data_IF_098020703506
#
_entry.id   IF_098020703506
#
_cell.length_a   1.000
_cell.length_b   1.000
_cell.length_c   1.000
_cell.angle_alpha   90.00
_cell.angle_beta   90.00
_cell.angle_gamma   90.00
#
_symmetry.space_group_name_H-M   'P 1'
#
loop_
_entity.id
_entity.type
_entity.pdbx_description
1 polymer ?
#
# COMPACT_ATOMS: atom_id res chain seq x y z
N UNK A 1 -2.65 5.78 15.08
CA UNK A 1 -1.95 4.54 14.01
C UNK A 1 -1.74 3.63 15.18
N UNK A 2 -2.09 2.35 14.29
CA UNK A 2 -2.17 1.02 14.63
C UNK A 2 -1.20 0.28 13.78
N UNK A 3 -0.15 -0.84 14.49
CA UNK A 3 0.17 -1.73 13.51
C UNK A 3 0.35 -3.03 14.11
N UNK A 4 -0.21 -4.00 12.90
CA UNK A 4 -0.09 -5.21 13.18
C UNK A 4 0.18 -6.21 12.30
N UNK A 5 0.74 -7.56 12.87
CA UNK A 5 1.12 -8.59 11.75
C UNK A 5 1.02 -9.58 11.94
N UNK A 6 0.70 -10.40 10.98
CA UNK A 6 0.30 -11.85 10.62
C UNK A 6 -1.40 -11.61 10.92
N UNK A 7 -1.88 -10.29 10.29
CA UNK A 7 -3.83 -10.20 10.10
C UNK A 7 -3.85 -11.21 9.54
N UNK A 8 -3.50 -11.69 8.28
CA UNK A 8 -4.34 -12.44 7.63
C UNK A 8 -3.62 -14.03 7.59
N UNK A 9 -4.05 -15.34 7.25
CA UNK A 9 -3.40 -16.83 7.04
C UNK A 9 -2.46 -16.71 6.71
N UNK A 10 -1.09 -17.66 6.99
CA UNK A 10 0.11 -16.92 6.45
C UNK A 10 -0.10 -17.79 5.06
N UNK A 11 -0.82 -18.49 4.30
CA UNK A 11 -1.32 -19.66 3.16
C UNK A 11 -1.53 -18.28 2.14
N UNK A 12 -2.88 -16.98 3.18
CA UNK A 12 -3.02 -16.34 2.19
C UNK A 12 -2.37 -15.29 1.76
N UNK A 13 -1.52 -14.90 2.82
CA UNK A 13 -0.26 -13.96 2.13
C UNK A 13 1.06 -14.77 1.46
N UNK A 14 1.16 -15.66 1.27
CA UNK A 14 1.90 -16.55 0.55
C UNK A 14 1.13 -16.71 -0.53
N UNK A 15 0.02 -16.87 -0.77
CA UNK A 15 -0.89 -16.75 -1.68
C UNK A 15 -0.94 -15.17 -2.75
N UNK A 16 -1.21 -14.08 -2.28
CA UNK A 16 -1.32 -12.66 -2.24
C UNK A 16 0.12 -11.94 -2.99
N UNK A 17 1.44 -12.70 -2.19
CA UNK A 17 2.62 -11.96 -2.43
C UNK A 17 2.94 -12.89 -3.89
N UNK A 18 2.69 -14.20 -3.86
CA UNK A 18 3.25 -14.86 -5.46
C UNK A 18 2.30 -14.22 -6.66
N UNK A 19 1.49 -13.88 -6.53
CA UNK A 19 0.08 -13.52 -7.13
C UNK A 19 0.59 -11.72 -7.51
N UNK A 20 0.73 -11.02 -6.71
CA UNK A 20 1.71 -9.52 -6.83
C UNK A 20 2.91 -9.60 -7.75
N UNK A 21 3.48 -10.76 -7.19
CA UNK A 21 4.70 -10.93 -8.09
C UNK A 21 4.83 -11.85 -9.62
N UNK A 22 4.09 -12.10 -9.85
CA UNK A 22 3.15 -12.27 -10.98
C UNK A 22 3.46 -11.37 -12.31
N UNK A 23 4.56 -12.23 -13.06
CA UNK A 23 4.69 -11.32 -14.33
C UNK A 23 3.65 -10.84 -15.28
N UNK A 24 2.38 -11.81 -14.72
CA UNK A 24 1.30 -11.73 -15.87
C UNK A 24 0.17 -10.48 -15.26
N UNK A 25 0.68 -10.42 -14.09
CA UNK A 25 -0.52 -9.13 -12.85
C UNK A 25 -0.54 -7.84 -13.73
N UNK A 26 -1.55 -7.60 -14.35
CA UNK A 26 -1.58 -5.85 -14.91
C UNK A 26 -1.02 -4.69 -13.93
N UNK A 27 0.04 -4.10 -13.99
CA UNK A 27 0.57 -2.63 -13.82
C UNK A 27 0.61 -1.58 -14.90
N UNK A 28 0.08 -0.37 -13.84
CA UNK A 28 0.49 0.28 -15.02
C UNK A 28 1.01 2.03 -14.25
N UNK A 29 2.19 2.36 -15.46
CA UNK A 29 3.11 3.21 -14.61
C UNK A 29 2.28 4.86 -14.58
N UNK A 30 3.11 4.90 -13.10
CA UNK A 30 2.43 5.92 -12.34
C UNK A 30 3.64 6.84 -12.02
N UNK A 31 3.14 8.37 -11.69
CA UNK A 31 4.40 8.97 -10.72
C UNK A 31 4.24 8.91 -9.31
N UNK A 32 4.80 8.78 -8.40
CA UNK A 32 5.01 8.11 -7.09
C UNK A 32 4.00 9.12 -6.39
N UNK A 33 4.02 10.68 -6.69
CA UNK A 33 3.62 11.54 -5.89
C UNK A 33 3.42 12.70 -6.90
N UNK A 34 1.93 12.64 -7.45
CA UNK A 34 1.11 13.29 -8.70
C UNK A 34 0.68 14.37 -7.98
N UNK A 35 0.87 15.86 -8.11
CA UNK A 35 1.58 16.40 -9.24
C UNK A 35 3.49 16.85 -9.25
N UNK A 36 4.03 16.09 -7.93
CA UNK A 36 5.06 17.25 -7.28
C UNK A 36 6.68 16.78 -7.86
N UNK A 37 6.14 14.72 -8.20
CA UNK A 37 7.11 14.21 -8.35
C UNK A 37 7.33 13.72 -9.86
N UNK A 38 8.20 14.44 -10.29
CA UNK A 38 8.06 14.06 -12.27
C UNK A 38 9.50 13.46 -12.84
N UNK A 39 10.08 12.58 -11.54
CA UNK A 39 11.11 11.86 -11.44
C UNK A 39 10.98 10.46 -11.34
N UNK A 40 10.49 10.02 -10.30
CA UNK A 40 10.06 8.75 -9.40
C UNK A 40 8.50 8.24 -10.11
N UNK A 41 8.47 7.08 -10.39
CA UNK A 41 7.63 6.71 -11.01
C UNK A 41 7.57 4.78 -9.62
N UNK A 42 6.30 4.37 -10.19
CA UNK A 42 5.51 3.52 -9.29
C UNK A 42 4.65 2.55 -10.59
N UNK A 43 4.93 1.51 -10.31
CA UNK A 43 3.13 0.73 -11.24
C UNK A 43 2.60 0.21 -9.94
N UNK A 44 1.29 0.40 -10.31
CA UNK A 44 -0.28 0.58 -9.97
C UNK A 44 -0.86 -0.14 -10.20
N UNK A 45 -1.95 -0.78 -9.53
CA UNK A 45 -3.18 -1.21 -9.72
C UNK A 45 -4.45 -1.05 -9.44
N UNK A 46 -5.34 -0.54 -9.42
CA UNK A 46 -6.44 0.12 -8.88
C UNK A 46 -7.60 -1.01 -8.97
N UNK A 47 -8.10 -1.41 -7.63
CA UNK A 47 -8.64 -3.11 -7.47
C UNK A 47 -10.14 -1.96 -7.14
N UNK A 48 -10.27 -0.35 -7.28
CA UNK A 48 -11.83 -0.22 -6.40
C UNK A 48 -11.63 1.49 -6.31
N UNK A 49 -12.45 2.10 -7.02
CA UNK A 49 -12.53 3.40 -7.19
C UNK A 49 -13.80 4.11 -7.67
N UNK A 50 -13.99 4.83 -7.49
CA UNK A 50 -15.36 6.02 -7.29
C UNK A 50 -16.64 4.92 -6.89
N UNK A 51 -16.60 4.35 -6.00
CA UNK A 51 -17.27 3.25 -5.66
C UNK A 51 -18.17 1.93 -6.10
N UNK A 52 -17.18 1.55 -6.94
CA UNK A 52 -16.77 0.65 -7.70
C UNK A 52 -15.52 -0.39 -7.63
N UNK A 53 -15.89 -1.64 -7.97
CA UNK A 53 -14.94 -2.51 -8.35
C UNK A 53 -14.40 -2.01 -9.99
N UNK A 54 -12.96 -2.02 -9.95
CA UNK A 54 -12.43 -1.49 -11.12
C UNK A 54 -11.54 -2.47 -11.47
N UNK A 55 -11.90 -3.50 -11.07
CA UNK A 55 -10.31 -4.94 -11.26
C UNK A 55 -11.28 -6.46 -11.52
N UNK A 56 -10.56 -6.94 -12.13
CA UNK A 56 -11.61 -8.58 -11.72
C UNK A 56 -10.65 -9.67 -10.71
N UNK A 57 -9.50 -9.11 -10.61
CA UNK A 57 -8.81 -9.60 -9.46
C UNK A 57 -9.20 -9.15 -8.51
N UNK A 58 -10.43 -8.31 -8.27
CA UNK A 58 -10.26 -7.84 -6.87
C UNK A 58 -10.48 -8.85 -5.11
N UNK A 59 -11.36 -10.17 -5.95
CA UNK A 59 -11.78 -10.94 -4.31
C UNK A 59 -9.93 -11.50 -4.09
N UNK A 60 -8.86 -11.13 -4.56
CA UNK A 60 -7.51 -11.58 -4.04
C UNK A 60 -7.42 -10.80 -2.48
N UNK A 61 -8.41 -9.71 -2.20
CA UNK A 61 -7.94 -8.91 -1.77
C UNK A 61 -9.38 -9.63 -0.12
N UNK A 62 -10.30 -10.30 -0.45
CA UNK A 62 -11.21 -10.42 0.70
C UNK A 62 -10.38 -10.75 1.90
N UNK A 63 -9.23 -11.39 2.31
CA UNK A 63 -8.80 -12.16 3.48
C UNK A 63 -8.30 -10.87 3.92
N UNK A 64 -7.62 -9.86 3.64
CA UNK A 64 -8.04 -8.42 4.13
C UNK A 64 -8.90 -7.89 4.73
N UNK A 65 -9.87 -7.55 3.85
CA UNK A 65 -11.54 -7.19 3.80
C UNK A 65 -11.93 -7.82 4.55
N UNK A 66 -11.78 -8.86 4.92
CA UNK A 66 -12.55 -9.92 6.28
C UNK A 66 -11.81 -9.15 7.78
N UNK A 67 -10.48 -8.72 7.53
CA UNK A 67 -10.11 -8.33 8.56
C UNK A 67 -10.23 -6.89 8.91
N UNK A 68 -10.10 -5.94 8.07
CA UNK A 68 -10.25 -4.46 8.19
C UNK A 68 -11.70 -4.38 8.37
N UNK A 69 -13.00 -5.02 7.90
CA UNK A 69 -14.18 -4.84 7.99
C UNK A 69 -15.15 -3.43 7.80
N UNK A 70 -14.55 -2.60 6.76
CA UNK A 70 -14.94 -1.76 6.01
C UNK A 70 -16.07 -1.70 6.24
N UNK A 71 -16.77 -0.47 6.66
CA UNK A 71 -18.45 -0.18 6.44
C UNK A 71 -18.76 0.65 4.81
N UNK A 72 -17.78 1.25 4.59
CA UNK A 72 -17.41 1.76 3.30
C UNK A 72 -16.07 1.73 2.44
N UNK A 73 -16.01 1.26 1.30
CA UNK A 73 -14.63 1.74 0.33
C UNK A 73 -14.88 2.97 -0.16
N UNK A 74 -13.67 3.59 -0.02
CA UNK A 74 -13.33 4.81 -0.81
C UNK A 74 -12.39 4.50 -2.64
N UNK A 75 -10.77 3.89 -2.06
CA UNK A 75 -9.91 3.57 -2.70
C UNK A 75 -9.40 2.37 -2.69
N UNK A 76 -8.98 1.36 -3.44
CA UNK A 76 -7.98 -0.07 -3.40
C UNK A 76 -6.83 0.37 -4.25
N UNK A 77 -5.55 0.15 -4.02
CA UNK A 77 -4.67 0.63 -4.68
C UNK A 77 -3.41 -0.42 -4.60
N UNK A 78 -2.39 -1.32 -5.25
CA UNK A 78 -1.37 -1.65 -4.53
C UNK A 78 -0.70 -0.57 -5.73
N UNK A 79 0.59 -0.71 -4.91
CA UNK A 79 1.84 0.31 -5.67
C UNK A 79 3.03 -0.55 -5.49
N UNK A 80 3.51 -1.23 -6.40
CA UNK A 80 5.32 -1.72 -6.99
C UNK A 80 5.96 -0.63 -6.62
N UNK A 81 7.01 -0.88 -6.06
CA UNK A 81 8.30 0.26 -6.53
C UNK A 81 9.61 -0.63 -6.85
N UNK A 82 10.24 -0.16 -7.77
CA UNK A 82 11.70 -1.38 -8.07
C UNK A 82 12.74 -0.24 -7.02
N UNK A 83 13.87 -1.54 -6.96
CA UNK A 83 14.81 -1.44 -6.41
C UNK A 83 15.50 -0.92 -6.95
N UNK A 84 16.50 0.00 -6.07
CA UNK A 84 16.95 1.12 -6.65
C UNK A 84 18.59 1.38 -5.40
N UNK A 85 19.92 1.64 -5.86
CA UNK A 85 21.08 1.40 -5.23
C UNK A 85 20.97 2.06 -3.48
N UNK A 86 20.07 2.95 -3.79
CA UNK A 86 19.98 3.71 -2.56
C UNK A 86 18.30 4.00 -1.86
N UNK A 87 18.13 3.76 -0.57
CA UNK A 87 17.36 4.11 -0.05
C UNK A 87 16.28 5.40 0.09
N UNK A 88 15.43 6.03 -1.01
CA UNK A 88 14.76 7.23 -1.51
C UNK A 88 13.60 6.99 -0.30
N UNK A 89 13.10 8.63 0.43
CA UNK A 89 12.43 8.58 1.08
C UNK A 89 11.71 9.37 -0.05
N UNK A 90 10.39 9.36 -0.48
CA UNK A 90 9.40 9.59 -1.55
C UNK A 90 8.73 10.90 -1.20
N UNK A 91 8.12 12.50 -1.86
CA UNK A 91 6.99 13.18 -1.54
C UNK A 91 6.36 12.70 -0.42
N UNK A 92 6.41 13.71 0.61
CA UNK A 92 5.38 13.54 1.81
C UNK A 92 3.94 13.87 1.40
N UNK A 93 2.78 13.53 1.45
CA UNK A 93 1.39 13.26 1.16
C UNK A 93 0.52 13.13 1.83
N UNK A 94 -0.45 13.39 2.03
CA UNK A 94 -2.30 12.47 2.30
C UNK A 94 -3.11 12.13 1.67
N UNK A 95 -3.28 11.07 1.63
CA UNK A 95 -4.53 10.49 0.78
C UNK A 95 -5.58 10.98 0.56
N UNK A 96 -6.53 11.34 1.26
CA UNK A 96 -8.06 12.02 1.75
C UNK A 96 -7.65 12.99 2.61
N UNK A 97 -8.43 14.37 2.44
CA UNK A 97 -8.63 14.91 3.98
C UNK A 97 -10.30 14.91 4.02
N UNK A 98 -10.54 13.54 4.44
CA UNK A 98 -11.92 13.26 4.79
C UNK A 98 -12.41 12.80 5.99
N UNK A 99 -12.89 13.44 6.66
CA UNK A 99 -13.25 13.41 8.20
C UNK A 99 -13.66 12.01 8.20
N UNK A 100 -13.33 11.50 9.56
CA UNK A 100 -13.10 9.88 10.06
C UNK A 100 -12.58 8.84 8.66
N UNK A 101 -12.39 9.18 7.80
CA UNK A 101 -11.39 8.30 6.50
C UNK A 101 -10.04 7.54 7.14
N UNK A 102 -10.03 6.32 6.53
CA UNK A 102 -8.83 5.96 7.25
C UNK A 102 -7.73 5.14 6.17
N UNK A 103 -6.43 5.46 6.09
CA UNK A 103 -6.02 4.93 5.42
C UNK A 103 -5.24 3.52 5.99
N UNK A 104 -5.44 2.43 5.52
CA UNK A 104 -4.57 0.67 5.52
C UNK A 104 -3.34 0.65 4.79
N UNK A 105 -2.10 0.49 4.82
CA UNK A 105 -1.18 -0.26 4.66
C UNK A 105 -1.07 -1.57 4.55
N UNK A 106 -1.17 -1.95 3.74
CA UNK A 106 -0.86 -3.30 4.07
C UNK A 106 0.78 -4.03 3.13
N UNK A 107 1.64 -4.92 3.45
CA UNK A 107 2.81 -4.95 2.92
C UNK A 107 2.96 -6.56 2.34
N UNK A 108 3.32 -6.33 1.53
CA UNK A 108 3.44 -7.59 0.42
C UNK A 108 4.46 -8.24 0.59
N UNK A 109 4.95 -7.65 0.46
CA UNK A 109 6.16 -8.52 0.80
C UNK A 109 7.17 -8.18 1.83
N UNK A 110 8.18 -8.63 2.35
CA UNK A 110 9.60 -8.36 3.42
C UNK A 110 10.75 -7.61 2.19
N UNK A 111 10.85 -6.52 3.22
CA UNK A 111 12.27 -5.55 2.46
C UNK A 111 12.65 -4.42 3.54
N UNK A 112 13.22 -3.67 3.07
CA UNK A 112 14.26 -2.86 3.51
C UNK A 112 13.63 -1.32 3.41
N UNK A 113 12.51 -1.23 2.80
CA UNK A 113 11.55 -0.18 2.53
C UNK A 113 10.92 -0.14 3.74
N UNK A 114 10.28 1.11 4.05
CA UNK A 114 9.21 1.43 5.34
C UNK A 114 8.15 2.64 4.35
N UNK A 115 7.10 2.90 5.43
CA UNK A 115 6.33 4.46 5.25
C UNK A 115 6.76 4.45 6.41
N UNK A 116 6.96 6.28 6.32
CA UNK A 116 7.29 7.49 7.23
C UNK A 116 6.52 8.39 7.18
N UNK A 117 6.09 8.65 8.52
CA UNK A 117 4.71 9.61 9.23
C UNK A 117 6.11 10.97 9.62
N UNK A 118 5.16 12.42 8.67
CA UNK A 118 6.18 13.30 8.73
C UNK A 118 6.02 14.33 10.46
N UNK A 119 4.51 13.67 11.31
CA UNK A 119 4.99 14.35 12.14
C UNK A 119 6.07 14.43 13.31
N UNK A 120 6.08 12.66 13.00
CA UNK A 120 6.83 12.26 14.45
C UNK A 120 7.85 11.21 14.17
N UNK A 121 7.85 11.24 12.66
CA UNK A 121 9.34 10.91 11.76
C UNK A 121 8.86 9.36 12.05
N UNK A 122 8.21 8.77 12.35
CA UNK A 122 7.91 7.31 12.85
C UNK A 122 8.37 6.11 11.67
N UNK A 123 8.46 5.72 11.98
CA UNK A 123 8.78 4.58 10.84
C UNK A 123 7.96 2.89 11.04
N UNK A 124 7.34 2.52 9.91
CA UNK A 124 6.79 1.14 9.66
C UNK A 124 7.31 0.28 8.77
N UNK A 125 8.36 -0.64 8.89
CA UNK A 125 9.12 -1.13 8.31
C UNK A 125 8.33 -2.23 7.36
N UNK A 126 8.41 -2.52 6.15
CA UNK A 126 7.87 -3.31 5.42
C UNK A 126 8.00 -5.17 5.66
N UNK A 127 7.11 -4.98 5.79
CA UNK A 127 6.83 -6.74 6.48
C UNK A 127 5.86 -7.53 6.02
N UNK A 128 6.16 -8.72 5.43
CA UNK A 128 5.04 -9.38 4.86
C UNK A 128 3.67 -10.05 6.03
N UNK A 129 2.60 -9.72 5.39
CA UNK A 129 1.44 -9.60 6.41
C UNK A 129 1.22 -8.83 7.62
N UNK A 130 1.98 -7.72 7.28
CA UNK A 130 1.91 -6.31 8.17
C UNK A 130 0.82 -5.54 7.63
N UNK A 131 0.30 -4.75 8.16
CA UNK A 131 -0.40 -3.54 8.57
C UNK A 131 -0.29 -2.41 9.27
N UNK A 132 -0.60 -1.21 8.58
CA UNK A 132 -0.34 -0.26 9.29
C UNK A 132 -1.71 1.00 9.00
N UNK A 133 -2.50 1.27 9.92
CA UNK A 133 -3.73 1.76 9.29
C UNK A 133 -3.83 3.20 10.71
N UNK A 134 -3.98 3.93 9.92
CA UNK A 134 -4.41 5.30 10.57
C UNK A 134 -5.30 6.32 10.17
N UNK A 135 -5.29 7.43 10.11
CA UNK A 135 -6.46 8.50 9.64
C UNK A 135 -5.90 9.49 8.28
N UNK A 136 -6.56 9.15 7.49
CA UNK A 136 -6.35 9.30 6.15
C UNK A 136 -5.51 10.73 5.56
N UNK A 137 -5.83 11.36 6.57
CA UNK A 137 -5.21 12.96 6.53
C UNK A 137 -3.67 13.07 7.12
N UNK A 138 -3.44 11.95 7.62
CA UNK A 138 -2.00 12.08 8.73
C UNK A 138 -0.42 11.84 7.21
N UNK A 139 -0.12 12.77 7.41
CA UNK A 139 1.15 13.23 6.41
C UNK A 139 1.99 11.98 5.86
N UNK A 140 2.41 11.50 5.24
CA UNK A 140 3.06 10.17 5.12
C UNK A 140 3.86 10.23 4.09
N UNK A 141 4.96 9.09 4.10
CA UNK A 141 5.24 8.65 2.78
C UNK A 141 5.76 7.46 2.68
N UNK A 142 6.04 7.06 1.56
CA UNK A 142 6.98 5.41 1.10
C UNK A 142 8.58 5.51 0.88
N UNK A 143 9.06 4.51 1.09
CA UNK A 143 10.09 4.62 -0.23
C UNK A 143 9.92 3.36 -0.80
N UNK A 144 11.32 3.33 -1.74
CA UNK A 144 11.79 2.36 -2.40
C UNK A 144 12.13 0.70 -1.10
N UNK A 145 13.31 -0.20 -1.97
CA UNK A 145 14.22 -0.52 -1.21
C UNK A 145 15.20 -1.04 -2.26
N UNK A 146 16.02 -1.65 -1.45
CA UNK A 146 17.51 -1.81 -1.56
C UNK A 146 17.72 -3.24 -1.64
N UNK A 147 17.20 -4.31 -0.83
CA UNK A 147 17.63 -5.75 -0.69
C UNK A 147 16.66 -6.67 -1.24
N UNK A 148 15.73 -6.32 -2.19
CA UNK A 148 14.78 -6.57 -2.53
C UNK A 148 14.53 -6.80 -4.11
N UNK A 149 14.12 -7.34 -5.14
CA UNK A 149 13.63 -6.66 -6.55
C UNK A 149 13.02 -5.54 -6.55
N UNK A 150 11.91 -5.47 -5.64
CA UNK A 150 10.89 -4.13 -5.44
C UNK A 150 9.97 -4.68 -4.37
N UNK A 151 9.60 -3.26 -3.59
CA UNK A 151 8.44 -3.28 -2.61
C UNK A 151 7.17 -3.40 -3.11
N UNK A 152 6.25 -3.55 -2.41
CA UNK A 152 4.70 -4.25 -2.90
C UNK A 152 4.03 -3.87 -1.42
N UNK A 153 3.05 -3.14 -1.67
CA UNK A 153 2.11 -2.52 -0.63
C UNK A 153 0.71 -2.43 -1.57
N UNK A 154 -0.66 -2.85 -0.54
CA UNK A 154 -1.76 -1.93 -1.01
C UNK A 154 -2.52 -1.24 0.17
N UNK A 155 -2.63 -0.17 -0.41
CA UNK A 155 -3.36 1.07 0.29
C UNK A 155 -4.81 0.90 0.56
N UNK A 156 -5.66 0.55 1.21
CA UNK A 156 -6.65 1.10 1.56
C UNK A 156 -7.69 2.51 2.17
N UNK A 157 -8.58 2.64 1.14
CA UNK A 157 -9.05 4.30 1.96
C UNK A 157 -10.27 4.03 2.43
N UNK A 158 -10.76 3.84 3.70
CA UNK A 158 -12.21 3.12 3.93
C UNK A 158 -12.88 4.09 5.27
N UNK A 159 -13.67 3.81 5.38
CA UNK A 159 -14.71 4.00 6.77
C UNK A 159 -14.99 2.70 7.31
N UNK A 160 -14.32 3.31 8.83
CA UNK A 160 -14.81 2.05 9.56
C UNK A 160 -16.33 1.79 10.23
#
# INVERSE_FOLDING_TARGET
MIVKDNIIKEEDANYIESFFTNFTFPYYLNPIVYPQDTEDYQMTHIFFDDYKVTSDFFNILNPILDYLKPKALVRIKTNLIYKSEKLNIHGYHIDYNYKNLKTAVYYVNTNDGFTIFEKDNKKVNSKKNRIVIFDSDNKHSGTNCTDKPFRIAINFNYYE
#
